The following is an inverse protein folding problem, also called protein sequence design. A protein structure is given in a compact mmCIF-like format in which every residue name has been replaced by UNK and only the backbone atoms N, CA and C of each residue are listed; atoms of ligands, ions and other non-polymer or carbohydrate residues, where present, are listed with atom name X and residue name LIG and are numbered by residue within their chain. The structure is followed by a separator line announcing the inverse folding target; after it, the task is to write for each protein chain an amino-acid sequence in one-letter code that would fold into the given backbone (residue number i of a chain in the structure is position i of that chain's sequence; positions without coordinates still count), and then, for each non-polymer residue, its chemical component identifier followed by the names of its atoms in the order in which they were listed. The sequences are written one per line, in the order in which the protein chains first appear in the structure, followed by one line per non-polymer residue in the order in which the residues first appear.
data_IF_992724294101
#
_entry.id   IF_992724294101
#
_cell.length_a   1.000
_cell.length_b   1.000
_cell.length_c   1.000
_cell.angle_alpha   90.00
_cell.angle_beta   90.00
_cell.angle_gamma   90.00
#
_symmetry.space_group_name_H-M   'P 1'
#
loop_
_entity.id
_entity.type
_entity.pdbx_description
1 polymer ?
#
# COMPACT_ATOMS: atom_id res chain seq x y z
N UNK A 1 -9.76 -15.67 -1.04
CA UNK A 1 -8.59 -15.50 -0.69
C UNK A 1 -7.90 -15.33 -2.13
N UNK A 2 -7.04 -14.04 -1.95
CA UNK A 2 -5.91 -13.56 -3.39
C UNK A 2 -5.03 -14.50 -3.64
N UNK A 3 -4.74 -14.76 -4.70
CA UNK A 3 -3.67 -15.43 -4.66
C UNK A 3 -3.02 -14.39 -6.63
N UNK A 4 -1.30 -14.97 -6.39
CA UNK A 4 -0.33 -14.57 -7.89
C UNK A 4 -0.39 -15.92 -7.88
N UNK A 5 0.00 -16.43 -8.88
CA UNK A 5 0.44 -17.39 -9.43
C UNK A 5 1.41 -17.16 -11.00
N UNK A 6 2.53 -17.43 -10.48
CA UNK A 6 3.71 -17.63 -11.22
C UNK A 6 3.33 -16.25 -11.99
N UNK A 7 3.77 -15.01 -11.40
CA UNK A 7 3.31 -13.78 -11.92
C UNK A 7 4.86 -13.39 -13.09
N UNK A 8 4.65 -13.16 -14.01
CA UNK A 8 6.42 -12.49 -14.84
C UNK A 8 5.84 -11.43 -15.29
N UNK A 9 7.03 -10.27 -14.77
CA UNK A 9 6.70 -9.11 -15.69
C UNK A 9 8.06 -8.70 -16.10
N UNK A 10 8.23 -8.36 -17.36
CA UNK A 10 9.36 -7.74 -17.98
C UNK A 10 9.33 -6.17 -18.53
N UNK A 11 10.53 -5.60 -18.36
CA UNK A 11 10.50 -4.49 -18.25
C UNK A 11 11.97 -4.16 -19.47
N UNK A 12 11.97 -3.74 -20.72
CA UNK A 12 13.01 -3.80 -21.79
C UNK A 12 13.83 -5.00 -21.88
N UNK A 13 13.36 -5.99 -21.57
CA UNK A 13 13.39 -7.73 -21.85
C UNK A 13 14.40 -7.98 -19.96
N UNK A 14 14.26 -7.09 -19.35
CA UNK A 14 14.66 -7.67 -17.92
C UNK A 14 13.79 -8.18 -17.29
N UNK A 15 13.75 -9.31 -16.56
CA UNK A 15 12.96 -9.81 -15.61
C UNK A 15 12.55 -8.72 -14.59
N UNK A 16 11.61 -8.12 -14.15
CA UNK A 16 11.30 -7.70 -12.59
C UNK A 16 10.30 -8.01 -11.75
N UNK A 17 9.23 -8.97 -11.66
CA UNK A 17 9.07 -10.41 -11.36
C UNK A 17 8.86 -11.49 -12.31
N UNK A 18 9.62 -12.77 -11.79
CA UNK A 18 9.91 -14.12 -12.41
C UNK A 18 9.22 -15.04 -11.88
N UNK A 19 8.22 -15.88 -12.26
CA UNK A 19 7.52 -16.58 -11.74
C UNK A 19 6.80 -16.50 -10.34
N UNK A 20 7.03 -15.41 -9.41
CA UNK A 20 6.24 -15.20 -8.67
C UNK A 20 4.71 -15.69 -8.12
N UNK A 21 4.93 -16.20 -7.18
CA UNK A 21 3.86 -16.81 -6.56
C UNK A 21 3.09 -16.66 -4.75
N UNK A 22 2.48 -16.25 -4.91
CA UNK A 22 1.67 -16.04 -3.13
C UNK A 22 0.80 -16.38 -2.91
N UNK A 23 0.13 -16.75 -1.91
CA UNK A 23 -1.06 -15.94 -1.08
C UNK A 23 -1.30 -15.27 -0.32
N UNK A 24 -2.67 -14.31 -0.52
CA UNK A 24 -2.74 -13.35 0.45
C UNK A 24 -4.30 -13.62 0.82
N UNK A 25 -4.07 -14.34 2.37
CA UNK A 25 -5.69 -14.69 3.04
C UNK A 25 -6.33 -13.50 3.53
N UNK A 26 -7.81 -14.01 3.04
CA UNK A 26 -8.79 -12.86 3.56
C UNK A 26 -8.79 -12.42 4.55
N UNK A 27 -8.86 -11.20 4.69
CA UNK A 27 -9.00 -10.62 6.30
C UNK A 27 -7.84 -10.14 7.13
N UNK A 28 -6.68 -11.16 6.40
CA UNK A 28 -5.02 -10.69 7.09
C UNK A 28 -4.85 -10.04 5.91
N UNK A 29 -3.24 -9.62 7.58
CA UNK A 29 -2.26 -8.67 6.76
C UNK A 29 -1.60 -9.23 6.46
N UNK A 30 -0.47 -9.11 5.47
CA UNK A 30 0.68 -9.84 4.54
C UNK A 30 1.83 -8.75 4.34
N UNK A 31 2.71 -9.07 5.23
CA UNK A 31 4.17 -7.99 4.46
C UNK A 31 5.18 -8.45 3.46
N UNK A 32 5.34 -7.80 2.19
CA UNK A 32 6.27 -8.12 1.83
C UNK A 32 7.59 -7.21 1.82
N UNK A 33 8.22 -8.03 1.91
CA UNK A 33 9.77 -7.33 2.00
C UNK A 33 10.89 -7.79 0.99
N UNK A 34 11.61 -7.52 0.47
CA UNK A 34 12.90 -7.31 -0.23
C UNK A 34 13.87 -5.84 -0.58
N UNK A 35 15.03 -6.28 -1.12
CA UNK A 35 16.44 -5.34 -1.37
C UNK A 35 15.54 -4.00 -2.37
N UNK A 36 15.40 -2.83 -2.36
CA UNK A 36 15.44 -1.87 -3.40
C UNK A 36 15.75 -2.67 -4.51
N UNK A 37 14.57 -2.23 -5.61
CA UNK A 37 14.39 -2.45 -6.86
C UNK A 37 14.36 -4.24 -7.37
N UNK A 38 13.91 -5.05 -6.42
CA UNK A 38 13.43 -6.36 -6.40
C UNK A 38 11.80 -6.69 -6.88
N UNK A 39 11.33 -5.61 -7.36
CA UNK A 39 9.71 -5.60 -7.70
C UNK A 39 8.88 -5.60 -7.04
N UNK A 40 8.72 -4.75 -5.55
CA UNK A 40 7.50 -4.80 -4.95
C UNK A 40 6.90 -3.64 -5.60
N UNK A 41 7.00 -2.55 -6.03
CA UNK A 41 6.06 -1.57 -6.58
C UNK A 41 5.39 -2.19 -7.48
N UNK A 42 6.38 -3.24 -8.45
CA UNK A 42 5.52 -3.60 -9.91
C UNK A 42 4.90 -4.80 -9.25
N UNK A 43 4.90 -5.78 -7.87
CA UNK A 43 3.86 -6.47 -7.42
C UNK A 43 2.33 -5.52 -7.05
N UNK A 44 2.59 -4.43 -6.34
CA UNK A 44 1.34 -3.83 -6.11
C UNK A 44 0.67 -3.58 -7.39
N UNK A 45 1.39 -3.10 -8.59
CA UNK A 45 0.83 -2.41 -9.69
C UNK A 45 -0.13 -3.95 -9.86
N UNK A 46 0.37 -4.87 -10.12
CA UNK A 46 -0.38 -6.33 -10.61
C UNK A 46 -1.72 -6.56 -9.99
N UNK A 47 -1.30 -6.25 -8.32
CA UNK A 47 -2.35 -6.99 -7.24
C UNK A 47 -3.91 -5.70 -7.28
N UNK A 48 -3.23 -4.32 -7.97
CA UNK A 48 -4.20 -3.50 -7.93
C UNK A 48 -4.95 -3.03 -9.70
N UNK A 49 -4.09 -3.99 -10.20
CA UNK A 49 -4.93 -4.01 -11.23
C UNK A 49 -4.49 -3.38 -12.54
N UNK A 50 -3.60 -2.54 -12.23
CA UNK A 50 -2.99 -1.45 -12.94
C UNK A 50 -1.73 -1.69 -14.00
N UNK A 51 -1.35 -2.91 -13.50
CA UNK A 51 -0.41 -3.54 -14.61
C UNK A 51 -0.86 -5.15 -14.77
N UNK A 52 -1.01 -5.45 -16.21
CA UNK A 52 -1.35 -6.39 -16.46
C UNK A 52 0.19 -7.61 -16.74
N UNK A 53 0.62 -8.88 -15.94
CA UNK A 53 1.71 -9.87 -15.87
C UNK A 53 1.99 -10.05 -17.61
N UNK A 54 2.92 -10.42 -18.25
CA UNK A 54 3.37 -10.53 -18.95
C UNK A 54 3.11 -12.37 -19.10
N UNK A 55 3.11 -12.68 -18.07
CA UNK A 55 2.83 -14.10 -17.30
C UNK A 55 2.30 -14.59 -16.29
N UNK A 56 1.61 -15.98 -16.38
CA UNK A 56 0.74 -15.88 -15.12
C UNK A 56 -0.77 -14.83 -14.69
N UNK A 57 -0.81 -15.53 -13.58
CA UNK A 57 -2.68 -14.68 -13.09
C UNK A 57 -2.38 -14.23 -11.37
N UNK A 58 -2.99 -12.80 -11.43
CA UNK A 58 -3.78 -12.20 -10.02
C UNK A 58 -5.32 -12.73 -10.20
N UNK A 59 -5.45 -13.05 -8.77
CA UNK A 59 -7.46 -13.62 -8.65
C UNK A 59 -7.46 -12.97 -7.09
N UNK A 60 -8.29 -12.35 -7.55
CA UNK A 60 -8.64 -12.17 -5.85
C UNK A 60 -9.26 -10.43 -5.49
N UNK A 61 -8.94 -9.67 -5.22
CA UNK A 61 -8.98 -8.43 -5.13
C UNK A 61 -10.23 -7.67 -6.27
N UNK A 62 -11.52 -7.15 -6.03
CA UNK A 62 -12.20 -6.30 -7.28
C UNK A 62 -12.11 -4.97 -6.77
N UNK A 63 -12.24 -4.62 -5.63
CA UNK A 63 -12.21 -2.69 -5.44
C UNK A 63 -10.60 -2.66 -4.19
N UNK A 64 -9.60 -2.94 -4.68
CA UNK A 64 -8.55 -2.62 -3.74
C UNK A 64 -8.34 -0.94 -3.65
N UNK A 65 -7.97 -0.39 -2.69
CA UNK A 65 -7.40 1.06 -2.59
C UNK A 65 -5.99 0.40 -2.12
N UNK A 66 -5.40 1.53 -2.27
CA UNK A 66 -3.59 2.16 -2.05
C UNK A 66 -3.02 3.22 -1.51
N UNK A 67 -2.08 3.10 -0.76
CA UNK A 67 -1.30 4.20 -0.69
C UNK A 67 0.10 3.67 -1.25
N UNK A 68 0.89 4.67 -2.24
CA UNK A 68 1.39 4.50 -2.90
C UNK A 68 2.95 5.16 -2.64
N UNK A 69 4.03 4.69 -2.84
CA UNK A 69 5.48 5.94 -1.99
C UNK A 69 5.20 7.37 -2.25
N UNK A 70 4.64 7.78 -3.66
CA UNK A 70 4.39 9.01 -3.46
C UNK A 70 3.21 9.17 -4.13
N UNK A 71 2.26 10.47 -2.64
CA UNK A 71 1.29 10.44 -1.58
C UNK A 71 -0.05 10.72 -2.92
N UNK A 72 0.47 11.10 -4.21
CA UNK A 72 -0.53 11.33 -5.49
C UNK A 72 -1.94 12.09 -4.92
N UNK A 73 -1.72 13.16 -4.25
CA UNK A 73 -2.59 13.85 -3.61
C UNK A 73 -3.14 14.71 -4.93
N UNK A 74 -4.46 15.59 -5.11
CA UNK A 74 -4.86 16.08 -5.93
C UNK A 74 -5.18 17.76 -5.46
N UNK A 75 -3.76 18.50 -5.84
CA UNK A 75 -2.81 19.47 -5.50
C UNK A 75 -4.08 20.64 -4.98
N UNK A 76 -5.09 21.01 -5.51
CA UNK A 76 -6.06 21.95 -5.84
C UNK A 76 -6.85 22.13 -4.84
N UNK A 77 -7.45 20.26 -4.64
CA UNK A 77 -7.99 20.15 -3.40
C UNK A 77 -7.53 20.52 -1.65
N UNK A 78 -8.23 20.70 -0.82
CA UNK A 78 -8.18 20.25 0.26
C UNK A 78 -7.62 19.12 0.92
N UNK A 79 -7.15 19.00 1.90
CA UNK A 79 -6.52 17.63 2.45
C UNK A 79 -8.16 16.69 2.81
N UNK A 80 -9.13 17.32 3.64
CA UNK A 80 -10.52 16.57 3.85
C UNK A 80 -11.08 16.68 2.19
N UNK A 81 -10.74 17.29 1.48
CA UNK A 81 -11.39 16.94 -0.35
C UNK A 81 -10.56 15.78 -0.92
N UNK A 82 -9.64 15.69 -0.56
CA UNK A 82 -9.03 14.95 -1.31
C UNK A 82 -9.27 13.09 -0.56
N UNK A 83 -9.62 13.21 0.43
CA UNK A 83 -10.25 11.84 1.34
C UNK A 83 -11.78 11.68 0.34
N UNK A 84 -12.78 12.88 0.63
CA UNK A 84 -14.03 12.97 0.88
C UNK A 84 -14.15 12.24 -0.97
N UNK A 85 -13.96 13.20 -2.22
CA UNK A 85 -13.80 12.11 -3.28
C UNK A 85 -13.45 10.95 -3.39
N UNK A 86 -12.19 10.15 -2.97
CA UNK A 86 -12.05 8.86 -3.15
C UNK A 86 -12.48 8.43 -2.41
N UNK A 87 -13.40 8.40 -1.35
CA UNK A 87 -14.09 8.12 -0.40
C UNK A 87 -15.39 7.38 -0.09
N UNK A 88 -15.94 8.72 -1.05
CA UNK A 88 -17.51 8.65 -0.98
C UNK A 88 -17.87 9.32 0.03
N UNK A 89 -17.14 10.21 1.01
CA UNK A 89 -17.46 10.98 2.16
C UNK A 89 -17.86 12.35 2.64
N UNK A 90 -18.37 13.05 3.78
CA UNK A 90 -18.80 14.06 3.41
C UNK A 90 -16.98 14.75 3.86
N UNK A 91 -16.73 16.29 3.19
CA UNK A 91 -15.35 16.42 4.14
C UNK A 91 -15.74 16.41 5.73
N UNK A 92 -16.70 16.33 6.17
CA UNK A 92 -16.58 16.84 8.03
C UNK A 92 -15.86 15.36 8.25
N UNK A 93 -16.95 14.18 7.99
CA UNK A 93 -16.34 13.26 8.09
C UNK A 93 -15.02 12.39 7.64
N UNK A 94 -14.21 13.28 6.97
CA UNK A 94 -12.61 13.20 6.05
C UNK A 94 -12.15 13.62 7.08
N UNK A 95 -12.34 15.24 7.70
CA UNK A 95 -12.16 15.61 8.31
C UNK A 95 -11.79 15.22 9.77
N UNK A 96 -12.81 14.51 10.27
CA UNK A 96 -13.13 13.89 11.93
C UNK A 96 -11.91 12.59 11.67
N UNK A 97 -11.64 12.05 10.56
CA UNK A 97 -10.67 11.25 10.22
C UNK A 97 -9.49 11.63 10.76
N UNK A 98 -9.28 12.47 9.90
CA UNK A 98 -7.97 13.30 9.92
C UNK A 98 -7.50 13.74 11.16
N UNK A 99 -8.10 14.35 12.29
CA UNK A 99 -8.25 14.42 13.74
C UNK A 99 -7.16 13.10 14.39
N UNK A 100 -8.23 11.74 14.27
CA UNK A 100 -7.71 10.70 14.67
C UNK A 100 -5.94 10.65 14.07
N UNK A 101 -5.68 11.25 13.38
CA UNK A 101 -3.94 11.38 12.84
C UNK A 101 -3.06 12.17 12.75
N UNK A 102 -3.61 13.26 14.26
CA UNK A 102 -2.89 14.40 14.63
C UNK A 102 -3.35 15.53 13.54
N UNK A 103 -4.27 15.81 12.46
CA UNK A 103 -4.51 17.09 11.92
C UNK A 103 -5.51 17.69 13.23
N UNK A 104 -5.42 19.07 12.93
CA UNK A 104 -6.25 20.35 13.48
C UNK A 104 -7.06 20.40 12.10
N UNK A 105 -8.04 20.90 12.80
CA UNK A 105 -9.26 21.37 11.49
C UNK A 105 -8.71 22.72 10.47
N UNK A 106 -7.57 23.87 10.84
CA UNK A 106 -7.23 24.35 9.97
C UNK A 106 -6.29 23.46 9.38
N UNK A 107 -5.26 22.36 9.47
CA UNK A 107 -5.00 21.52 8.59
C UNK A 107 -5.62 20.67 7.30
N UNK A 108 -6.53 20.27 7.91
CA UNK A 108 -7.93 19.62 7.10
C UNK A 108 -7.89 20.69 6.15
N UNK A 109 -7.89 22.17 6.09
CA UNK A 109 -8.65 22.68 4.96
C UNK A 109 -7.49 23.19 4.29
N UNK A 110 -6.12 22.69 4.33
CA UNK A 110 -4.94 23.19 3.36
C UNK A 110 -4.85 22.71 2.21
N UNK A 111 -4.39 22.76 1.50
CA UNK A 111 -4.48 22.19 -0.17
C UNK A 111 -3.42 21.08 0.06
N UNK A 112 -3.61 20.18 -1.19
CA UNK A 112 -2.25 19.09 -1.20
C UNK A 112 -1.24 19.87 -1.91
N UNK A 113 -1.01 21.20 -2.77
CA UNK A 113 0.33 21.37 -2.22
C UNK A 113 1.22 22.43 -1.20
N UNK A 114 -0.14 22.61 -0.06
CA UNK A 114 0.62 23.26 1.17
C UNK A 114 0.93 22.38 2.29
N UNK A 115 0.63 20.63 2.15
CA UNK A 115 0.83 20.05 3.20
C UNK A 115 2.44 19.61 3.14
N UNK A 116 3.23 19.29 4.10
CA UNK A 116 4.49 18.90 4.54
C UNK A 116 3.71 17.07 4.01
N UNK A 117 5.32 16.60 4.04
CA UNK A 117 5.31 15.19 3.36
C UNK A 117 4.65 14.59 4.48
N UNK A 118 5.31 14.62 5.46
CA UNK A 118 4.39 13.82 6.40
C UNK A 118 2.84 14.28 6.80
N UNK A 119 2.17 15.14 6.79
CA UNK A 119 0.71 15.55 6.17
C UNK A 119 -0.04 14.75 4.97
N UNK A 120 1.02 15.29 3.70
CA UNK A 120 0.37 14.20 2.46
C UNK A 120 0.61 12.67 2.97
N UNK A 121 1.08 12.77 3.65
CA UNK A 121 1.34 10.83 4.04
C UNK A 121 0.06 10.07 4.81
N UNK A 122 -0.49 10.76 5.58
CA UNK A 122 -1.26 10.64 6.32
C UNK A 122 -2.67 11.31 5.62
N UNK A 123 -2.53 12.08 4.87
CA UNK A 123 -3.89 12.31 3.93
C UNK A 123 -4.31 10.94 3.34
N UNK A 124 -2.72 10.85 2.47
CA UNK A 124 -2.99 9.14 1.46
C UNK A 124 -3.27 8.46 2.20
N UNK A 125 -2.78 8.00 3.89
CA UNK A 125 -3.78 6.70 4.31
C UNK A 125 -4.85 6.92 4.91
N UNK A 126 -4.82 7.91 5.13
CA UNK A 126 -6.93 8.47 5.29
C UNK A 126 -7.53 7.85 4.00
N UNK A 127 -7.14 8.43 3.12
CA UNK A 127 -8.16 8.30 1.80
C UNK A 127 -7.86 6.86 1.69
N UNK A 128 -7.02 6.07 1.69
CA UNK A 128 -7.33 4.79 1.35
C UNK A 128 -7.93 3.91 2.41
N UNK A 129 -7.72 3.97 3.36
CA UNK A 129 -8.67 3.44 4.88
C UNK A 129 -10.31 3.93 4.79
N UNK A 130 -10.40 5.07 4.26
CA UNK A 130 -11.79 5.52 4.06
C UNK A 130 -12.56 5.02 2.69
N UNK A 131 -11.61 4.68 2.11
CA UNK A 131 -12.28 4.29 0.78
C UNK A 131 -12.67 3.15 0.70
N UNK A 132 -13.87 2.79 0.09
CA UNK A 132 -14.75 1.24 0.16
C UNK A 132 -14.08 -0.03 -0.65
N UNK A 133 -13.97 -0.97 -0.40
CA UNK A 133 -13.18 -1.74 -1.03
C UNK A 133 -12.83 -3.47 -0.56
N UNK A 134 -12.33 -4.20 -1.04
CA UNK A 134 -12.20 -5.09 -0.20
C UNK A 134 -10.80 -5.24 0.46
N UNK A 135 -10.18 -4.46 -0.36
CA UNK A 135 -8.08 -4.53 -0.16
C UNK A 135 -7.70 -3.34 -0.10
N UNK A 136 -6.73 -3.51 0.82
CA UNK A 136 -5.58 -2.12 0.96
C UNK A 136 -4.15 -2.87 1.08
N UNK A 137 -3.36 -2.05 -0.03
CA UNK A 137 -2.34 -1.99 -0.30
C UNK A 137 -1.69 -0.89 0.30
N UNK A 138 -0.41 -1.02 1.23
CA UNK A 138 0.31 -0.11 1.61
C UNK A 138 1.45 -0.20 0.71
N UNK A 139 2.51 0.70 0.07
CA UNK A 139 4.09 0.90 -0.19
C UNK A 139 4.33 1.88 1.05
N UNK A 140 5.37 1.23 1.73
CA UNK A 140 6.01 2.02 2.39
C UNK A 140 5.37 3.22 3.67
N UNK A 141 4.14 2.68 4.39
CA UNK A 141 2.96 3.96 4.14
C UNK A 141 4.04 4.83 5.53
N UNK A 142 4.84 4.31 6.67
CA UNK A 142 5.41 5.01 7.72
C UNK A 142 6.06 6.02 7.62
N UNK A 143 6.74 5.84 6.67
CA UNK A 143 8.23 6.32 5.83
C UNK A 143 8.22 7.87 5.78
N UNK A 144 9.40 8.02 6.94
CA UNK A 144 8.85 9.90 6.99
C UNK A 144 8.14 10.41 8.05
N UNK A 145 7.26 9.54 8.70
CA UNK A 145 6.64 9.80 9.91
C UNK A 145 7.39 10.03 11.50
N UNK A 146 7.44 10.87 12.74
CA UNK A 146 7.97 10.27 13.26
C UNK A 146 6.90 9.66 14.41
N UNK A 147 7.89 9.05 15.16
CA UNK A 147 7.16 8.19 16.30
C UNK A 147 5.99 8.40 16.86
N UNK A 148 6.04 9.40 17.36
CA UNK A 148 4.35 9.92 17.86
C UNK A 148 3.32 9.88 16.59
N UNK A 149 3.34 10.49 15.56
CA UNK A 149 2.50 10.35 14.13
C UNK A 149 2.47 9.09 14.22
N UNK A 150 3.49 8.43 13.72
CA UNK A 150 3.24 7.25 13.43
C UNK A 150 2.75 5.96 14.42
N UNK A 151 2.56 5.76 15.73
CA UNK A 151 1.65 5.24 16.47
C UNK A 151 0.47 5.87 16.42
N UNK A 152 0.04 7.13 16.01
CA UNK A 152 -1.80 7.58 15.78
C UNK A 152 -2.09 6.71 14.12
N UNK A 153 -1.06 6.94 13.49
CA UNK A 153 -1.12 6.21 12.28
C UNK A 153 -1.83 4.92 12.45
N UNK A 154 -0.57 4.33 12.69
CA UNK A 154 -0.88 2.62 13.04
C UNK A 154 -1.45 2.64 13.71
N UNK A 155 -2.40 2.86 15.13
CA UNK A 155 -3.55 2.97 15.57
C UNK A 155 -4.51 3.05 14.71
N UNK A 156 -5.00 4.17 14.07
CA UNK A 156 -6.34 4.41 12.82
C UNK A 156 -6.56 3.15 11.90
N UNK A 157 -4.91 2.76 11.13
CA UNK A 157 -5.24 1.72 9.97
C UNK A 157 -5.97 0.58 11.00
N UNK A 158 -5.50 0.08 12.21
CA UNK A 158 -5.71 -0.77 12.98
C UNK A 158 -7.14 -1.26 12.99
N UNK A 159 -7.93 0.48 13.35
CA UNK A 159 -9.34 0.49 13.40
C UNK A 159 -9.98 0.39 12.77
N UNK A 160 -9.70 0.79 11.49
CA UNK A 160 -10.15 1.05 9.93
C UNK A 160 -10.14 -0.15 8.88
N UNK A 161 -9.21 -1.22 9.27
CA UNK A 161 -8.63 -1.91 8.76
C UNK A 161 -10.15 -3.29 8.20
N UNK A 162 -11.01 -2.89 9.79
CA UNK A 162 -12.42 -3.54 9.73
C UNK A 162 -12.73 -5.04 9.05
N UNK A 163 -11.23 -5.85 9.00
CA UNK A 163 -11.19 -7.20 8.41
C UNK A 163 -11.37 -7.44 7.00
N UNK A 164 -10.81 -5.87 6.42
CA UNK A 164 -10.22 -5.87 4.52
C UNK A 164 -8.73 -6.75 4.69
N UNK A 165 -8.86 -7.67 3.77
CA UNK A 165 -7.53 -7.87 3.41
C UNK A 165 -6.09 -6.74 3.23
N UNK A 166 -5.09 -6.98 3.63
CA UNK A 166 -3.99 -5.82 3.45
C UNK A 166 -2.59 -6.43 3.12
N UNK A 167 -2.42 -5.78 2.17
CA UNK A 167 -0.64 -6.09 1.79
C UNK A 167 0.42 -5.24 2.33
N UNK A 168 0.82 -5.12 2.78
CA UNK A 168 1.99 -3.97 3.56
C UNK A 168 3.37 -4.20 2.87
N UNK A 169 3.82 -3.36 2.07
CA UNK A 169 5.37 -3.76 1.26
C UNK A 169 5.85 -2.66 2.19
N UNK A 170 7.04 -3.27 3.05
CA UNK A 170 8.10 -2.47 3.77
C UNK A 170 9.11 -3.07 3.86
N UNK A 171 10.41 -2.36 4.22
CA UNK A 171 11.94 -2.38 4.31
C UNK A 171 11.30 -2.53 6.23
N UNK A 172 11.30 -1.61 6.98
CA UNK A 172 10.74 -1.90 8.42
C UNK A 172 10.28 -3.05 9.05
N UNK A 173 10.82 -3.79 9.72
CA UNK A 173 10.35 -5.38 10.09
C UNK A 173 8.72 -4.95 11.23
N UNK A 174 9.42 -3.53 11.50
CA UNK A 174 7.65 -2.83 13.16
C UNK A 174 6.78 -2.72 12.30
N UNK A 175 6.75 -2.20 11.01
CA UNK A 175 5.67 -2.46 10.34
C UNK A 175 4.93 -3.59 10.39
N UNK A 176 5.39 -4.56 9.98
CA UNK A 176 4.76 -5.71 9.70
C UNK A 176 3.90 -6.08 11.10
N UNK A 177 5.13 -6.03 12.68
CA UNK A 177 4.45 -6.02 13.70
C UNK A 177 3.26 -5.55 13.88
N UNK A 178 3.72 -4.10 13.85
CA UNK A 178 2.96 -2.92 14.58
C UNK A 178 1.31 -3.35 13.76
N UNK A 179 1.11 -3.80 12.21
CA UNK A 179 0.25 -4.08 11.45
C UNK A 179 -0.40 -5.67 11.76
N UNK A 180 0.12 -6.40 12.82
CA UNK A 180 -0.55 -7.89 12.84
C UNK A 180 -0.16 -8.69 11.73
N UNK A 181 1.34 -8.50 10.86
CA UNK A 181 0.87 -9.26 9.68
C UNK A 181 0.94 -10.99 10.17
N UNK A 182 0.33 -11.75 9.96
CA UNK A 182 -0.35 -13.17 10.24
C UNK A 182 0.79 -14.19 8.58
N UNK A 183 1.28 -12.86 7.64
CA UNK A 183 2.36 -13.72 6.26
C UNK A 183 3.46 -12.77 6.04
N UNK A 184 4.66 -13.68 5.93
CA UNK A 184 5.47 -12.52 5.13
C UNK A 184 5.87 -12.97 3.98
N UNK A 185 6.18 -12.57 2.84
CA UNK A 185 6.49 -12.55 1.84
C UNK A 185 7.70 -11.85 1.69
N UNK A 186 8.56 -12.69 1.33
CA UNK A 186 10.06 -12.07 1.18
C UNK A 186 10.46 -12.54 -0.65
N UNK A 187 11.21 -11.03 -0.81
CA UNK A 187 10.75 -10.88 -2.41
C UNK A 187 12.85 -10.89 -2.78
N UNK A 188 12.87 -11.17 -3.91
CA UNK A 188 14.60 -11.13 -4.28
C UNK A 188 15.15 -11.54 -3.21
N UNK A 189 15.03 -13.08 -2.91
CA UNK A 189 15.75 -13.81 -2.07
C UNK A 189 16.58 -14.70 -2.79
N UNK A 190 17.65 -16.02 -2.24
CA UNK A 190 18.61 -16.75 -3.04
C UNK A 190 17.64 -17.35 -3.98
N UNK A 191 16.39 -18.09 -3.82
CA UNK A 191 15.73 -18.72 -4.85
C UNK A 191 15.33 -17.84 -6.45
N UNK A 192 15.17 -17.16 -6.04
CA UNK A 192 14.75 -16.02 -7.24
C UNK A 192 16.57 -15.79 -7.99
N UNK A 193 17.17 -15.55 -7.01
CA UNK A 193 18.41 -15.11 -7.67
C UNK A 193 18.88 -16.92 -8.32
N UNK A 194 18.54 -17.68 -8.23
CA UNK A 194 19.13 -19.39 -8.68
C UNK A 194 17.97 -19.64 -9.87
N UNK A 195 17.16 -19.04 -9.80
CA UNK A 195 16.07 -19.60 -11.10
C UNK A 195 15.80 -18.90 -12.35
N UNK A 196 16.89 -16.86 -12.43
CA UNK A 196 17.48 -16.27 -13.17
C UNK A 196 19.21 -16.81 -13.67
N UNK A 197 19.83 -17.21 -13.43
CA UNK A 197 20.84 -17.92 -13.51
C UNK A 197 20.74 -19.04 -14.52
N UNK A 198 19.76 -20.28 -14.07
CA UNK A 198 19.75 -21.20 -15.44
C UNK A 198 18.81 -21.07 -16.37
N UNK A 199 18.64 -19.81 -16.74
CA UNK A 199 18.21 -19.54 -18.65
C UNK A 199 18.74 -18.68 -19.26
N UNK A 200 21.01 -19.46 -18.84
CA UNK A 200 21.82 -18.74 -19.76
C UNK A 200 22.69 -19.73 -20.07
N UNK A 201 21.86 -21.08 -20.97
CA UNK A 201 23.08 -21.95 -21.64
C UNK A 201 21.86 -21.84 -23.06
#
# INVERSE_FOLDING_TARGET
MARAENLTVKYGGTSVLDQFSADFPDGAVTAVSGRSGCGKTTLLAVLLGLLRPDAGVFSGFQRPSAVFQEDRLLPFLSAAGNIAVAAGCTEAEAAAALCSVGFDNADSEKRGFELSGGMARRVAIVRAMLAQGDAVLLDEPFKGLDERTREQVVRFVNERRRGRTMVVVTHDPRDAEDLHAVRAVQMGGPEDAARSAGEKE
#
